data_IF_251701854686
#
_entry.id   IF_251701854686
#
_cell.length_a   1.000
_cell.length_b   1.000
_cell.length_c   1.000
_cell.angle_alpha   90.00
_cell.angle_beta   90.00
_cell.angle_gamma   90.00
#
_symmetry.space_group_name_H-M   'P 1'
#
loop_
_entity.id
_entity.type
_entity.pdbx_description
1 polymer ?
#
# COMPACT_ATOMS: atom_id res chain seq x y z
N UNK A 1 30.16 -8.07 -48.72
CA UNK A 1 30.40 -7.74 -47.20
C UNK A 1 29.19 -7.25 -46.97
N UNK A 2 28.52 -8.20 -46.37
CA UNK A 2 27.24 -8.22 -45.93
C UNK A 2 27.34 -7.75 -44.20
N UNK A 3 27.45 -6.61 -43.76
CA UNK A 3 26.43 -6.38 -42.09
C UNK A 3 25.70 -6.91 -42.13
N UNK A 4 25.70 -7.77 -41.11
CA UNK A 4 24.48 -8.19 -40.18
C UNK A 4 24.69 -7.64 -39.05
N UNK A 5 23.42 -6.62 -39.11
CA UNK A 5 22.86 -5.84 -37.79
C UNK A 5 21.94 -6.47 -37.32
N UNK A 6 22.51 -7.57 -36.02
CA UNK A 6 21.61 -8.24 -35.06
C UNK A 6 21.66 -7.57 -34.19
N UNK A 7 21.05 -6.25 -34.35
CA UNK A 7 20.57 -5.49 -33.49
C UNK A 7 18.63 -6.48 -32.58
N UNK A 8 19.40 -7.15 -31.59
CA UNK A 8 17.82 -7.80 -30.99
C UNK A 8 17.55 -6.70 -29.91
N UNK A 9 16.44 -6.01 -30.57
CA UNK A 9 15.41 -4.85 -30.22
C UNK A 9 15.37 -5.26 -28.68
N UNK A 10 16.27 -5.45 -27.73
CA UNK A 10 15.72 -5.68 -26.40
C UNK A 10 14.48 -4.59 -26.45
N UNK A 11 13.09 -5.36 -25.78
CA UNK A 11 12.42 -4.51 -25.10
C UNK A 11 12.94 -4.16 -23.98
N UNK A 12 13.11 -2.92 -24.14
CA UNK A 12 13.27 -2.07 -22.18
C UNK A 12 11.93 -2.50 -21.47
N UNK A 13 12.25 -3.40 -20.54
CA UNK A 13 11.17 -3.31 -19.78
C UNK A 13 11.53 -2.46 -19.07
N UNK A 14 10.68 -1.57 -18.61
CA UNK A 14 10.70 -0.50 -17.71
C UNK A 14 10.18 -1.36 -16.34
N UNK A 15 11.08 -1.14 -15.27
CA UNK A 15 10.60 -1.73 -13.84
C UNK A 15 9.13 -1.10 -13.50
N UNK A 16 8.31 -1.96 -12.64
CA UNK A 16 7.44 -1.45 -12.66
C UNK A 16 7.29 -2.15 -10.64
N UNK A 17 6.77 -1.03 -9.89
CA UNK A 17 6.57 -1.43 -8.83
C UNK A 17 4.66 -0.98 -8.16
N UNK A 18 4.69 -1.96 -7.13
CA UNK A 18 3.27 -1.40 -6.49
C UNK A 18 3.11 -1.75 -5.34
N UNK A 19 1.81 -1.26 -4.74
CA UNK A 19 2.04 -1.67 -3.21
C UNK A 19 1.20 -2.75 -2.82
N UNK A 20 1.33 -3.75 -2.44
CA UNK A 20 0.53 -5.09 -2.16
C UNK A 20 0.28 -5.58 -0.84
N UNK A 21 -0.53 -6.79 -0.54
CA UNK A 21 -0.97 -8.00 0.04
C UNK A 21 0.42 -8.85 0.69
N UNK A 22 0.35 -9.36 1.66
CA UNK A 22 1.33 -10.47 1.74
C UNK A 22 1.07 -11.83 0.95
N UNK A 23 -0.18 -12.06 0.15
CA UNK A 23 -0.71 -12.57 -0.95
C UNK A 23 -0.27 -12.02 -2.14
N UNK A 24 0.54 -11.35 -2.38
CA UNK A 24 1.20 -10.79 -3.87
C UNK A 24 -0.73 -9.91 -4.40
N UNK A 25 -1.47 -9.85 -3.79
CA UNK A 25 -2.87 -9.06 -4.44
C UNK A 25 -2.33 -7.20 -4.25
N UNK A 26 -2.37 -6.57 -4.89
CA UNK A 26 -2.09 -5.33 -4.91
C UNK A 26 -3.48 -4.42 -4.43
N UNK A 27 -2.84 -3.52 -4.11
CA UNK A 27 -3.65 -2.82 -2.87
C UNK A 27 -3.25 -1.43 -2.44
N UNK A 28 -4.27 -0.25 -2.75
CA UNK A 28 -3.45 1.26 -2.47
C UNK A 28 -4.20 1.93 -1.20
N UNK A 29 -5.06 0.95 -0.50
CA UNK A 29 -5.75 1.69 0.94
C UNK A 29 -5.19 0.84 1.58
N UNK A 30 -4.66 0.80 2.65
CA UNK A 30 -4.29 -0.04 4.19
C UNK A 30 -5.18 1.19 5.29
N UNK A 31 -4.93 0.03 6.39
CA UNK A 31 -5.09 0.62 7.63
C UNK A 31 -3.96 0.91 8.54
N UNK A 32 -4.01 1.40 9.69
CA UNK A 32 -2.78 1.58 10.33
C UNK A 32 -2.11 0.35 11.30
N UNK A 33 -3.42 -0.86 11.01
CA UNK A 33 -2.91 -2.30 11.81
C UNK A 33 -2.77 -3.41 10.82
N UNK A 34 -2.09 -2.42 8.93
CA UNK A 34 -2.02 -3.54 8.07
C UNK A 34 -0.55 -3.79 7.87
N UNK A 35 -0.09 -4.64 7.29
CA UNK A 35 1.66 -4.52 6.71
C UNK A 35 1.56 -4.00 5.48
N UNK A 36 2.68 -3.55 4.77
CA UNK A 36 2.73 -2.92 3.59
C UNK A 36 3.66 -3.93 2.98
N UNK A 37 3.28 -4.54 1.60
CA UNK A 37 4.44 -4.87 0.91
C UNK A 37 4.81 -4.44 -0.86
N UNK A 38 5.94 -4.35 -0.60
CA UNK A 38 6.31 -3.82 -2.29
C UNK A 38 6.09 -5.02 -3.11
N UNK A 39 5.28 -5.20 -3.82
CA UNK A 39 5.62 -6.15 -4.99
C UNK A 39 5.89 -5.03 -6.71
N UNK A 40 7.17 -5.86 -7.58
CA UNK A 40 8.11 -5.28 -8.38
C UNK A 40 8.32 -6.20 -9.29
N UNK A 41 8.34 -5.88 -10.77
CA UNK A 41 9.14 -7.01 -11.30
C UNK A 41 10.30 -5.63 -13.12
N UNK A 42 10.53 -6.57 -13.59
CA UNK A 42 11.48 -5.91 -14.58
C UNK A 42 12.59 -5.30 -14.13
N UNK A 43 13.05 -5.57 -13.34
CA UNK A 43 14.49 -5.03 -12.75
C UNK A 43 15.61 -6.33 -13.73
N UNK A 44 16.18 -6.35 -13.39
CA UNK A 44 17.82 -7.35 -13.56
C UNK A 44 17.90 -8.17 -12.78
N UNK A 45 17.38 -9.73 -13.02
CA UNK A 45 17.42 -11.10 -12.00
C UNK A 45 18.88 -11.11 -11.16
N UNK A 46 18.32 -11.60 -10.09
CA UNK A 46 19.41 -11.85 -8.91
C UNK A 46 20.07 -10.94 -8.84
N UNK A 47 19.77 -9.49 -9.11
CA UNK A 47 20.57 -7.96 -7.84
C UNK A 47 19.71 -7.55 -6.90
N UNK A 48 20.64 -7.02 -6.21
CA UNK A 48 19.91 -6.21 -4.97
C UNK A 48 19.17 -4.88 -5.02
N UNK A 49 18.69 -4.57 -5.10
CA UNK A 49 18.20 -2.72 -4.93
C UNK A 49 17.19 -2.58 -3.46
N UNK A 50 17.15 -1.34 -3.76
CA UNK A 50 16.94 -0.72 -2.29
C UNK A 50 15.47 -0.02 -2.70
N UNK A 51 14.68 -0.40 -1.74
CA UNK A 51 13.13 -0.03 -1.58
C UNK A 51 12.96 0.68 -0.65
N UNK A 52 12.44 2.20 -0.76
CA UNK A 52 12.06 3.25 0.35
C UNK A 52 10.47 3.40 0.18
N UNK A 53 9.92 3.72 1.20
CA UNK A 53 8.46 3.89 1.55
C UNK A 53 8.47 5.81 1.75
N UNK A 54 8.08 6.63 1.37
CA UNK A 54 7.96 8.07 0.86
C UNK A 54 6.80 8.50 0.82
N UNK A 55 6.80 9.69 1.56
CA UNK A 55 5.71 10.87 1.35
C UNK A 55 5.04 11.10 0.29
N UNK A 56 3.78 11.00 -0.75
CA UNK A 56 3.36 10.96 -1.85
C UNK A 56 4.10 12.63 -2.29
N UNK A 57 4.83 12.68 -3.35
CA UNK A 57 4.80 13.87 -4.08
C UNK A 57 5.18 13.61 -5.87
N UNK A 58 5.20 14.43 -6.43
CA UNK A 58 5.55 14.53 -8.01
C UNK A 58 6.96 14.23 -7.97
N UNK A 59 7.25 12.65 -8.97
CA UNK A 59 8.47 12.48 -8.86
C UNK A 59 8.58 12.80 -10.20
N UNK A 60 10.05 12.91 -10.32
CA UNK A 60 10.63 13.84 -11.89
C UNK A 60 12.54 13.12 -12.00
N UNK A 61 13.01 12.70 -13.04
CA UNK A 61 14.00 11.74 -13.48
C UNK A 61 15.49 13.02 -12.59
N UNK A 62 15.90 12.32 -11.83
CA UNK A 62 16.95 12.64 -11.19
C UNK A 62 16.79 13.28 -9.31
N UNK A 63 15.31 12.93 -9.64
CA UNK A 63 15.05 13.74 -8.16
C UNK A 63 15.75 13.07 -6.99
N UNK A 64 16.56 12.98 -5.75
CA UNK A 64 17.16 12.67 -4.85
C UNK A 64 15.95 11.77 -4.10
N UNK A 65 15.91 10.70 -3.83
CA UNK A 65 15.45 9.74 -2.89
C UNK A 65 15.36 10.55 -1.68
N UNK A 66 14.34 10.90 -0.64
CA UNK A 66 14.21 11.83 0.55
C UNK A 66 15.03 10.10 1.75
N UNK A 67 16.15 9.79 1.77
CA UNK A 67 16.29 8.55 2.65
C UNK A 67 16.16 9.18 4.09
N UNK A 68 16.04 10.65 4.84
CA UNK A 68 15.50 10.83 6.02
C UNK A 68 14.20 10.68 6.27
N UNK A 69 13.58 11.13 4.78
CA UNK A 69 11.99 11.13 4.76
C UNK A 69 11.08 9.75 4.84
N UNK A 70 12.16 8.47 4.51
CA UNK A 70 11.63 7.24 4.96
C UNK A 70 10.59 7.14 6.20
N UNK A 71 9.65 6.16 5.71
CA UNK A 71 8.63 6.30 7.38
C UNK A 71 8.60 4.61 7.56
N UNK A 72 9.43 3.91 6.68
CA UNK A 72 8.77 2.56 6.95
C UNK A 72 9.61 1.83 8.29
N UNK A 73 10.62 2.83 8.66
CA UNK A 73 11.95 2.57 9.63
C UNK A 73 13.32 2.41 9.35
N UNK A 74 13.59 2.45 7.43
CA UNK A 74 14.64 2.33 7.03
C UNK A 74 14.68 1.15 6.08
N UNK A 75 15.23 1.54 4.94
CA UNK A 75 15.58 0.81 3.66
C UNK A 75 15.70 -0.49 3.95
N UNK A 76 14.37 -0.76 2.74
CA UNK A 76 14.49 -2.71 2.40
C UNK A 76 15.84 -2.73 1.47
N UNK A 77 16.65 -2.98 2.04
CA UNK A 77 17.71 -4.13 0.59
C UNK A 77 17.13 -5.30 0.72
N UNK A 78 16.70 -5.65 -0.90
CA UNK A 78 16.31 -6.47 -1.03
C UNK A 78 16.62 -7.42 -2.59
N UNK A 79 17.09 -8.56 -2.98
CA UNK A 79 17.86 -9.49 -3.89
C UNK A 79 16.19 -10.19 -4.94
N UNK A 80 16.23 -9.33 -5.80
CA UNK A 80 15.21 -9.63 -7.11
C UNK A 80 15.56 -11.32 -7.67
N UNK A 81 14.31 -12.42 -7.63
CA UNK A 81 14.30 -13.12 -8.01
C UNK A 81 15.55 -13.97 -9.67
N UNK A 82 15.05 -14.86 -10.19
CA UNK A 82 15.79 -14.98 -11.53
C UNK A 82 14.64 -14.72 -12.47
N UNK A 83 13.84 -14.07 -12.00
CA UNK A 83 12.98 -13.59 -13.43
C UNK A 83 13.03 -11.97 -13.23
N UNK A 84 13.84 -11.66 -12.18
CA UNK A 84 13.56 -10.24 -11.82
C UNK A 84 12.36 -9.46 -11.35
N UNK A 85 11.54 -10.07 -9.91
CA UNK A 85 10.39 -10.09 -9.43
C UNK A 85 11.06 -9.61 -8.29
N UNK A 86 10.38 -9.29 -7.37
CA UNK A 86 10.28 -8.99 -6.16
C UNK A 86 9.21 -9.06 -5.26
N UNK A 87 9.26 -9.29 -4.62
CA UNK A 87 7.95 -9.65 -3.12
C UNK A 87 8.36 -9.42 -1.70
N UNK A 88 8.20 -7.94 -1.03
CA UNK A 88 8.56 -7.93 0.44
C UNK A 88 7.95 -7.33 1.11
N UNK A 89 8.11 -7.25 2.57
CA UNK A 89 7.25 -6.16 3.90
C UNK A 89 8.47 -5.22 3.52
N UNK A 90 8.19 -3.98 3.52
CA UNK A 90 8.24 -2.89 3.82
C UNK A 90 7.89 -1.80 4.89
N UNK A 91 7.10 -2.58 4.85
CA UNK A 91 6.16 -1.35 5.90
C UNK A 91 5.82 -2.12 6.89
N UNK A 92 5.55 -2.88 8.10
CA UNK A 92 5.00 -3.29 9.36
C UNK A 92 4.53 -2.13 10.03
N UNK A 93 3.41 -2.98 10.37
CA UNK A 93 1.75 -1.82 11.09
C UNK A 93 3.26 -1.43 12.37
N UNK A 94 2.66 -0.73 13.33
CA UNK A 94 2.08 0.19 12.92
C UNK A 94 2.72 1.28 12.06
N UNK A 95 1.23 1.66 10.46
CA UNK A 95 1.48 2.21 9.25
C UNK A 95 0.92 4.24 10.23
N UNK A 96 1.13 5.09 9.76
CA UNK A 96 1.34 6.26 9.98
C UNK A 96 -0.13 6.60 8.63
N UNK A 97 -0.96 7.61 9.48
CA UNK A 97 -2.28 8.04 8.50
C UNK A 97 -1.63 9.05 7.62
N UNK A 98 -1.86 8.62 5.80
CA UNK A 98 -1.04 9.30 4.91
C UNK A 98 -1.47 9.05 3.57
N UNK A 99 -0.48 9.53 2.63
CA UNK A 99 0.15 9.23 1.23
C UNK A 99 1.06 8.94 1.17
N UNK A 100 1.39 8.10 0.22
CA UNK A 100 2.96 7.24 0.22
C UNK A 100 3.13 6.89 -1.57
N UNK A 101 4.38 7.15 -1.43
CA UNK A 101 4.82 6.27 -2.82
C UNK A 101 5.71 5.05 -2.47
N UNK A 102 5.81 4.37 -3.29
CA UNK A 102 7.02 3.46 -2.85
C UNK A 102 7.78 3.70 -4.16
N UNK A 103 9.24 3.78 -3.83
CA UNK A 103 10.57 3.68 -5.05
C UNK A 103 11.21 2.13 -4.54
N UNK A 104 12.19 1.77 -5.94
CA UNK A 104 13.02 0.72 -5.99
C UNK A 104 13.65 1.41 -6.77
N UNK A 105 15.20 1.20 -6.27
CA UNK A 105 16.31 2.38 -6.32
C UNK A 105 16.81 1.32 -7.31
N UNK A 106 16.97 0.82 -8.49
CA UNK A 106 17.58 -0.60 -8.62
C UNK A 106 19.23 -0.64 -8.88
N UNK A 107 19.93 0.57 -8.77
CA UNK A 107 21.04 0.95 -8.95
C UNK A 107 21.84 1.05 -7.27
N UNK A 108 20.92 1.66 -6.78
CA UNK A 108 21.20 1.65 -5.21
C UNK A 108 21.63 3.23 -5.25
N UNK A 109 21.58 4.22 -6.07
CA UNK A 109 22.35 5.41 -6.38
C UNK A 109 21.69 6.53 -5.09
N UNK A 110 20.46 6.05 -4.33
CA UNK A 110 19.52 6.93 -3.97
C UNK A 110 18.98 8.58 -4.53
N UNK A 111 19.10 8.46 -5.79
CA UNK A 111 18.59 9.33 -7.01
C UNK A 111 17.34 8.35 -7.50
N UNK A 112 16.10 8.45 -7.94
CA UNK A 112 14.72 8.25 -8.89
C UNK A 112 15.49 8.57 -10.37
N UNK A 113 16.20 7.73 -10.76
CA UNK A 113 16.25 7.63 -12.09
C UNK A 113 14.87 6.98 -12.87
N UNK A 114 14.01 7.56 -13.83
CA UNK A 114 13.32 7.48 -14.96
C UNK A 114 13.95 6.15 -15.82
N UNK A 115 13.21 4.91 -15.85
CA UNK A 115 13.52 3.78 -16.64
C UNK A 115 14.78 2.80 -16.25
N UNK A 116 15.57 3.23 -15.12
CA UNK A 116 16.20 2.57 -14.31
C UNK A 116 15.08 2.27 -12.86
N UNK A 117 14.59 2.75 -12.25
CA UNK A 117 14.19 2.77 -11.18
C UNK A 117 12.44 2.36 -11.20
N UNK A 118 11.70 2.03 -10.99
CA UNK A 118 10.12 1.80 -10.44
C UNK A 118 9.73 2.76 -9.50
N UNK A 119 8.65 3.92 -9.79
CA UNK A 119 7.85 4.33 -8.75
C UNK A 119 6.45 3.17 -8.26
N UNK A 120 5.45 3.55 -7.68
CA UNK A 120 4.25 2.96 -7.51
C UNK A 120 3.09 3.51 -8.30
N UNK A 121 2.94 2.97 -9.08
CA UNK A 121 2.56 3.55 -10.83
C UNK A 121 1.26 4.99 -10.41
N UNK A 122 0.71 4.77 -9.15
CA UNK A 122 -0.27 5.67 -8.66
C UNK A 122 -0.13 6.97 -7.82
N UNK A 123 -0.47 7.82 -8.28
CA UNK A 123 -0.22 9.23 -7.15
C UNK A 123 -1.74 9.51 -6.40
N UNK A 124 -1.66 9.35 -5.72
CA UNK A 124 -0.51 8.75 -4.46
C UNK A 124 -0.37 7.25 -4.49
N UNK A 125 0.56 6.56 -4.83
CA UNK A 125 1.07 5.12 -5.16
C UNK A 125 0.30 4.36 -3.84
N UNK A 126 -0.16 4.97 -2.89
CA UNK A 126 -0.91 4.34 -1.87
C UNK A 126 -1.43 5.11 -0.69
N UNK A 127 -2.61 4.98 0.30
CA UNK A 127 -2.94 5.59 1.11
C UNK A 127 -2.97 4.85 2.63
N UNK A 128 -2.47 5.49 3.68
CA UNK A 128 -3.04 4.56 4.96
C UNK A 128 -4.27 5.72 5.43
N UNK A 129 -5.30 4.93 6.22
CA UNK A 129 -6.35 5.11 6.36
C UNK A 129 -6.90 4.75 8.25
N UNK A 130 -7.52 5.73 9.05
CA UNK A 130 -7.80 5.27 10.32
C UNK A 130 -8.32 4.43 9.90
N UNK A 131 -8.78 3.11 11.02
CA UNK A 131 -9.48 2.10 11.24
C UNK A 131 -11.28 2.74 11.52
N UNK A 132 -11.97 2.29 10.87
CA UNK A 132 -13.51 2.68 10.88
C UNK A 132 -13.34 2.67 12.57
N UNK A 133 -14.33 3.41 12.74
CA UNK A 133 -14.60 3.63 14.40
C UNK A 133 -15.97 2.28 14.34
N UNK A 134 -15.12 1.56 15.71
CA UNK A 134 -15.89 -0.20 15.63
C UNK A 134 -17.94 0.54 16.47
N UNK A 135 -19.04 0.43 15.09
CA UNK A 135 -19.82 1.02 15.98
C UNK A 135 -20.10 0.52 17.27
N UNK A 136 -20.98 0.80 18.05
CA UNK A 136 -21.40 0.15 19.33
C UNK A 136 -22.10 -1.19 19.32
N UNK A 137 -21.19 -1.52 19.46
CA UNK A 137 -22.61 -3.23 19.44
C UNK A 137 -23.45 -3.00 20.53
N UNK A 138 -24.84 -2.91 19.52
CA UNK A 138 -25.83 -3.04 20.48
C UNK A 138 -25.70 -4.39 21.45
N UNK A 139 -25.11 -4.58 22.71
CA UNK A 139 -25.24 -5.43 24.02
C UNK A 139 -26.66 -6.62 23.91
N UNK A 140 -26.66 -7.57 24.52
CA UNK A 140 -27.91 -8.11 24.60
C UNK A 140 -28.57 -7.28 25.68
N UNK A 141 -28.03 -6.97 26.26
CA UNK A 141 -28.69 -6.00 27.34
C UNK A 141 -29.26 -4.41 26.29
N UNK A 142 -29.29 -3.57 25.91
CA UNK A 142 -29.23 -2.69 24.46
C UNK A 142 -30.78 -2.82 23.88
N UNK A 143 -30.55 -4.32 23.53
CA UNK A 143 -31.95 -5.06 22.54
C UNK A 143 -33.48 -5.72 23.52
N UNK A 144 -32.45 -5.56 25.04
CA UNK A 144 -33.44 -6.15 25.89
C UNK A 144 -34.57 -4.87 26.72
N UNK A 145 -33.38 -3.61 26.47
CA UNK A 145 -33.99 -2.38 26.98
C UNK A 145 -35.21 -1.79 26.48
N UNK A 146 -34.46 -2.15 24.94
CA UNK A 146 -35.86 -1.51 23.61
C UNK A 146 -36.56 -2.43 23.50
N UNK A 147 -36.66 -3.62 23.26
CA UNK A 147 -38.03 -4.37 23.35
C UNK A 147 -38.59 -4.26 24.94
N UNK A 148 -38.27 -3.70 25.86
CA UNK A 148 -38.76 -3.61 27.47
C UNK A 148 -39.72 -2.26 27.16
N UNK A 149 -38.90 -1.22 27.11
CA UNK A 149 -39.30 0.21 26.65
C UNK A 149 -40.75 0.53 25.23
N UNK A 150 -40.40 -0.55 24.03
CA UNK A 150 -41.53 -0.84 23.31
C UNK A 150 -42.77 -1.12 23.67
N UNK A 151 -42.53 -2.37 24.39
CA UNK A 151 -43.58 -2.92 25.42
C UNK A 151 -44.40 -2.32 26.27
N UNK A 152 -43.30 -1.26 26.70
CA UNK A 152 -44.06 -0.79 27.73
C UNK A 152 -44.92 0.68 27.40
N UNK A 153 -44.18 1.07 25.69
CA UNK A 153 -44.79 2.38 25.14
C UNK A 153 -46.67 2.17 24.41
N UNK A 154 -46.30 0.73 24.47
CA UNK A 154 -47.41 -0.49 23.20
C UNK A 154 -48.41 -0.22 24.69
N UNK A 155 -48.01 -0.81 25.59
CA UNK A 155 -48.84 -1.00 26.93
C UNK A 155 -50.21 0.51 27.22
N UNK A 156 -49.00 1.54 27.35
CA UNK A 156 -49.91 2.77 27.76
C UNK A 156 -50.51 3.13 27.10
N UNK A 157 -50.19 3.12 25.33
CA UNK A 157 -50.82 3.20 24.12
C UNK A 157 -52.21 2.32 24.41
N UNK A 158 -52.21 1.46 24.39
CA UNK A 158 -53.78 0.96 24.23
C UNK A 158 -54.77 1.54 25.84
N UNK A 159 -53.94 1.53 26.98
CA UNK A 159 -54.77 2.02 28.23
C UNK A 159 -55.82 3.43 28.21
N UNK A 160 -54.97 4.60 27.32
CA UNK A 160 -55.61 5.30 26.58
C UNK A 160 -56.61 5.08 25.90
N UNK A 161 -56.88 4.44 25.05
CA UNK A 161 -58.09 4.18 23.72
C UNK A 161 -58.79 3.61 24.95
N UNK A 162 -58.71 3.36 25.64
CA UNK A 162 -60.30 2.30 26.43
C UNK A 162 -60.63 3.22 27.48
N UNK A 163 -60.27 4.43 27.74
CA UNK A 163 -61.08 5.35 28.66
C UNK A 163 -61.49 6.60 28.01
#
# INVERSE_FOLDING_TARGET
MVYHENQTFLVDHIPQGASSEINQSIKDIFFENEDVYALGGGFNSSDWIDIYVVPDRNWTDQDPIPIPDDVSGGVETVQTDGNGDVHALVWPAPLIVGSYDIIYDSDQDGIYNWGIDAIDGASPGFSVRELPAQAPILSAVGLALLVTMMSFIAIRAIRKKQR
#
